data_IF_893793804802
#
_entry.id   IF_893793804802
#
_cell.length_a   1.000
_cell.length_b   1.000
_cell.length_c   1.000
_cell.angle_alpha   90.00
_cell.angle_beta   90.00
_cell.angle_gamma   90.00
#
_symmetry.space_group_name_H-M   'P 1'
#
loop_
_entity.id
_entity.type
_entity.pdbx_description
1 polymer ?
#
# COMPACT_ATOMS: atom_id res chain seq x y z
N UNK A 1 9.19 -17.06 -0.03
CA UNK A 1 7.79 -16.96 -0.28
C UNK A 1 7.01 -15.54 -0.52
N UNK A 2 5.91 -15.39 -0.83
CA UNK A 2 5.56 -13.72 -0.70
C UNK A 2 4.20 -13.31 0.22
N UNK A 3 4.20 -13.15 0.84
CA UNK A 3 2.89 -13.03 2.27
C UNK A 3 2.43 -11.57 1.77
N UNK A 4 1.24 -11.02 1.46
CA UNK A 4 0.55 -10.11 1.05
C UNK A 4 -0.33 -10.29 2.55
N UNK A 5 -0.02 -9.43 3.21
CA UNK A 5 -0.82 -9.02 4.33
C UNK A 5 -1.60 -7.60 4.12
N UNK A 6 -2.67 -7.69 4.41
CA UNK A 6 -4.24 -6.88 4.09
C UNK A 6 -3.80 -6.18 5.38
N UNK A 7 -3.72 -5.26 5.01
CA UNK A 7 -3.50 -4.24 6.59
C UNK A 7 -4.78 -2.93 6.40
N UNK A 8 -5.84 -2.94 5.54
CA UNK A 8 -6.85 -1.76 5.44
C UNK A 8 -7.40 -2.56 3.97
N UNK A 9 -8.90 -2.09 4.12
CA UNK A 9 -9.67 -2.23 3.00
C UNK A 9 -10.64 -0.93 3.33
N UNK A 10 -10.04 -0.04 3.44
CA UNK A 10 -10.75 2.02 3.29
C UNK A 10 -9.76 2.26 2.61
N UNK A 11 -9.66 3.23 1.87
CA UNK A 11 -8.90 3.76 0.93
C UNK A 11 -9.44 5.91 1.21
N UNK A 12 -8.22 6.68 0.90
CA UNK A 12 -8.59 7.78 0.77
C UNK A 12 -9.17 8.45 -0.34
N UNK A 13 -9.13 7.69 -1.77
CA UNK A 13 -9.18 8.14 -2.84
C UNK A 13 -10.34 7.06 -3.01
N UNK A 14 -11.22 8.04 -4.09
CA UNK A 14 -12.49 7.61 -4.80
C UNK A 14 -11.89 7.94 -6.59
N UNK A 15 -10.94 6.61 -6.87
CA UNK A 15 -10.64 6.28 -8.05
C UNK A 15 -11.38 6.32 -9.10
N UNK A 16 -11.80 6.97 -10.19
CA UNK A 16 -12.96 6.95 -11.22
C UNK A 16 -13.15 5.15 -11.66
N UNK A 17 -12.10 4.30 -11.55
CA UNK A 17 -12.28 2.67 -12.33
C UNK A 17 -12.06 2.05 -10.53
N UNK A 18 -12.17 2.31 -9.56
CA UNK A 18 -12.13 1.80 -8.48
C UNK A 18 -13.66 1.03 -7.98
N UNK A 19 -13.32 -0.37 -8.14
CA UNK A 19 -14.70 -1.47 -8.05
C UNK A 19 -15.05 -1.97 -6.68
N UNK A 20 -14.80 -0.65 -5.79
CA UNK A 20 -15.14 -0.95 -4.27
C UNK A 20 -16.69 -1.50 -3.88
N UNK A 21 -16.98 -0.50 -4.72
CA UNK A 21 -18.62 -1.07 -4.18
C UNK A 21 -18.98 -2.27 -5.62
N UNK A 22 -18.63 -2.79 -5.75
CA UNK A 22 -19.09 -3.60 -7.07
C UNK A 22 -18.72 -5.17 -6.44
N UNK A 23 -18.22 -4.98 -5.19
CA UNK A 23 -17.94 -6.64 -4.60
C UNK A 23 -19.05 -7.27 -3.54
N UNK A 24 -19.99 -6.03 -3.19
CA UNK A 24 -21.02 -6.38 -2.45
C UNK A 24 -22.62 -7.30 -3.13
N UNK A 25 -22.38 -7.68 -4.33
CA UNK A 25 -23.28 -8.31 -4.86
C UNK A 25 -22.58 -9.66 -5.47
N UNK A 26 -21.44 -10.05 -5.20
CA UNK A 26 -20.90 -11.26 -5.78
C UNK A 26 -21.56 -12.62 -5.05
N UNK A 27 -21.94 -12.35 -4.01
CA UNK A 27 -22.05 -13.66 -3.21
C UNK A 27 -22.77 -13.26 -1.87
N UNK A 28 -23.86 -13.88 -1.68
CA UNK A 28 -24.52 -13.21 -0.40
C UNK A 28 -24.03 -14.32 0.73
N UNK A 29 -23.69 -15.79 0.76
CA UNK A 29 -23.09 -16.73 1.33
C UNK A 29 -21.48 -16.73 1.63
N UNK A 30 -20.97 -15.69 0.83
CA UNK A 30 -19.36 -15.60 1.21
C UNK A 30 -19.44 -14.44 2.40
N UNK A 31 -18.98 -14.41 3.50
CA UNK A 31 -18.60 -13.23 4.13
C UNK A 31 -17.55 -12.86 4.04
N UNK A 32 -17.31 -11.91 2.62
CA UNK A 32 -16.16 -11.24 2.55
C UNK A 32 -15.60 -9.96 3.47
N UNK A 33 -16.30 -9.83 4.60
CA UNK A 33 -16.28 -9.13 5.79
C UNK A 33 -15.02 -8.83 6.18
N UNK A 34 -14.26 -8.41 5.15
CA UNK A 34 -12.65 -8.16 5.97
C UNK A 34 -12.81 -7.20 6.53
N UNK A 35 -12.32 -6.71 7.92
CA UNK A 35 -11.93 -5.70 8.71
C UNK A 35 -11.77 -4.51 8.31
N UNK A 36 -12.19 -3.53 8.15
CA UNK A 36 -11.69 -2.36 7.71
C UNK A 36 -10.36 -1.73 7.88
N UNK A 37 -9.75 -2.90 8.93
CA UNK A 37 -8.63 -2.37 9.93
C UNK A 37 -8.20 -3.48 10.33
N UNK A 38 -7.15 -3.67 10.83
CA UNK A 38 -6.02 -4.94 11.50
C UNK A 38 -6.83 -5.62 12.90
N UNK A 39 -7.49 -6.90 12.69
CA UNK A 39 -8.03 -7.02 13.86
C UNK A 39 -7.83 -8.24 14.68
N UNK A 40 -6.36 -8.65 14.22
CA UNK A 40 -5.44 -9.43 15.12
C UNK A 40 -4.14 -9.45 15.58
N UNK A 41 -3.73 -10.10 16.45
CA UNK A 41 -2.16 -9.90 16.48
C UNK A 41 -0.83 -9.84 16.05
N UNK A 42 -0.76 -8.45 15.23
CA UNK A 42 0.38 -8.79 14.10
C UNK A 42 1.59 -9.23 14.00
N UNK A 43 1.88 -9.57 16.16
CA UNK A 43 3.09 -10.16 16.22
C UNK A 43 3.44 -11.87 15.57
N UNK A 44 2.26 -12.57 15.90
CA UNK A 44 1.89 -13.61 14.78
C UNK A 44 2.71 -13.70 13.99
N UNK A 45 2.46 -13.03 12.78
CA UNK A 45 3.18 -12.91 11.68
C UNK A 45 4.40 -13.70 11.75
N UNK A 46 5.38 -13.23 12.73
CA UNK A 46 7.17 -13.55 13.00
C UNK A 46 6.98 -15.18 12.91
N UNK A 47 5.99 -16.03 13.13
CA UNK A 47 5.45 -17.43 13.43
C UNK A 47 5.65 -18.50 12.26
N UNK A 48 5.08 -17.63 11.13
CA UNK A 48 4.87 -18.12 9.82
C UNK A 48 5.85 -17.34 8.71
N UNK A 49 6.06 -16.18 8.66
CA UNK A 49 7.51 -15.55 8.42
C UNK A 49 9.19 -15.82 8.38
N UNK A 50 9.73 -15.56 7.65
CA UNK A 50 11.05 -16.05 7.79
C UNK A 50 12.20 -15.02 7.02
N UNK A 51 13.42 -15.21 7.12
CA UNK A 51 14.32 -14.52 6.74
C UNK A 51 14.47 -14.47 5.12
N UNK A 52 13.84 -15.53 4.34
CA UNK A 52 13.91 -15.77 3.17
C UNK A 52 12.91 -15.32 2.11
N UNK A 53 11.73 -15.12 3.15
CA UNK A 53 10.46 -14.20 2.35
C UNK A 53 10.31 -12.98 2.49
N UNK A 54 9.36 -12.77 1.25
CA UNK A 54 8.71 -11.03 1.05
C UNK A 54 7.97 -10.78 2.03
N UNK A 55 7.62 -9.55 2.96
CA UNK A 55 5.52 -9.14 3.33
C UNK A 55 5.91 -7.93 2.51
N UNK A 56 4.59 -7.91 1.47
CA UNK A 56 3.81 -6.81 0.69
C UNK A 56 2.87 -6.36 1.95
N UNK A 57 2.76 -5.35 1.95
CA UNK A 57 1.89 -4.37 2.37
C UNK A 57 1.06 -4.04 1.78
N UNK A 58 -0.33 -4.51 1.99
CA UNK A 58 -1.35 -4.67 0.56
C UNK A 58 -2.95 -3.74 1.00
N UNK A 59 -4.12 -4.08 0.32
CA UNK A 59 -5.35 -3.52 0.42
C UNK A 59 -5.96 -2.43 -0.29
N UNK A 60 -6.96 -1.88 -0.03
CA UNK A 60 -7.00 -0.54 -0.78
C UNK A 60 -6.22 0.90 -1.06
N UNK A 61 -5.50 0.89 0.74
CA UNK A 61 -4.82 1.55 0.76
C UNK A 61 -3.96 1.52 2.48
N UNK A 62 -3.08 0.82 1.96
CA UNK A 62 -2.14 0.34 3.04
C UNK A 62 -2.06 1.53 4.46
N UNK A 63 -1.54 2.37 3.62
CA UNK A 63 -0.59 3.11 4.54
C UNK A 63 -1.51 3.93 5.43
N UNK A 64 -2.98 3.57 5.43
CA UNK A 64 -3.92 4.29 6.21
C UNK A 64 -3.65 3.55 7.63
N UNK A 65 -3.08 2.10 7.55
CA UNK A 65 -2.90 1.55 8.61
C UNK A 65 -1.18 1.29 9.21
N UNK A 66 -0.40 2.46 9.09
CA UNK A 66 1.01 3.47 9.22
C UNK A 66 1.09 2.31 10.77
N UNK A 67 0.56 3.10 11.20
CA UNK A 67 1.00 2.39 12.92
C UNK A 67 1.08 0.58 13.08
N UNK A 68 0.32 -0.26 12.42
CA UNK A 68 0.21 -1.56 12.19
C UNK A 68 1.50 -1.95 11.43
N UNK A 69 1.89 -1.24 10.01
CA UNK A 69 2.71 -1.29 9.37
C UNK A 69 3.78 -1.41 10.06
N UNK A 70 4.19 -0.27 11.00
CA UNK A 70 5.75 -0.08 11.92
C UNK A 70 5.91 -0.99 12.66
N UNK A 71 4.85 -1.53 13.51
CA UNK A 71 4.54 -2.91 14.18
C UNK A 71 5.25 -4.21 13.74
N UNK A 72 4.64 -4.38 12.34
CA UNK A 72 4.95 -5.29 11.84
C UNK A 72 6.68 -5.51 11.46
N UNK A 73 7.09 -4.26 10.93
CA UNK A 73 8.57 -4.16 10.26
C UNK A 73 9.17 -4.27 11.73
N UNK A 74 8.87 -3.79 12.92
CA UNK A 74 9.48 -4.05 13.89
C UNK A 74 9.92 -5.46 14.19
N UNK A 75 8.50 -6.56 14.48
CA UNK A 75 8.56 -7.71 14.98
C UNK A 75 8.84 -8.92 13.96
N UNK A 76 9.04 -8.34 12.99
CA UNK A 76 9.14 -9.72 11.50
C UNK A 76 10.80 -9.37 10.82
N UNK A 77 11.33 -10.40 11.25
CA UNK A 77 12.61 -10.58 10.21
C UNK A 77 12.12 -11.15 8.80
N UNK A 78 12.17 -10.44 7.83
CA UNK A 78 12.14 -10.58 6.39
C UNK A 78 13.09 -10.42 5.37
N UNK A 79 13.61 -11.04 4.67
CA UNK A 79 14.15 -10.24 3.05
C UNK A 79 13.94 -9.35 2.98
N UNK A 80 12.73 -9.17 2.76
CA UNK A 80 12.28 -7.27 2.33
C UNK A 80 10.57 -7.07 2.33
N UNK A 81 10.51 -6.00 3.01
CA UNK A 81 9.20 -5.28 2.85
C UNK A 81 8.91 -4.55 1.52
N UNK A 82 8.20 -4.54 1.47
CA UNK A 82 6.97 -3.98 0.11
C UNK A 82 5.33 -3.21 0.47
N UNK A 83 5.61 -2.36 -0.15
CA UNK A 83 3.65 -2.20 -0.48
C UNK A 83 3.47 -1.85 -1.53
N UNK A 84 2.26 -1.84 -2.40
CA UNK A 84 1.28 -0.79 -3.10
C UNK A 84 0.72 0.04 -2.59
N UNK A 85 0.55 1.23 -2.64
CA UNK A 85 -0.09 2.74 -2.53
C UNK A 85 -0.20 3.65 -3.52
N UNK A 86 -1.07 3.86 -3.18
CA UNK A 86 -1.49 5.78 -3.75
C UNK A 86 -0.27 6.49 -3.47
N UNK A 87 0.13 6.17 -2.59
CA UNK A 87 1.84 7.40 -2.53
C UNK A 87 1.13 8.27 -1.55
N UNK A 88 0.17 8.83 -1.38
CA UNK A 88 -0.20 10.11 -0.54
C UNK A 88 0.14 10.55 0.97
N UNK A 89 0.66 8.96 1.61
CA UNK A 89 1.02 8.84 2.63
C UNK A 89 2.71 8.55 2.53
N UNK A 90 3.30 8.14 1.55
CA UNK A 90 5.00 8.05 1.88
C UNK A 90 5.83 8.46 3.15
N UNK A 91 5.12 9.60 3.09
CA UNK A 91 6.01 10.83 3.94
C UNK A 91 5.44 10.46 5.58
N UNK A 92 4.33 9.60 5.46
CA UNK A 92 4.28 9.64 7.34
C UNK A 92 5.07 8.08 7.71
N UNK A 93 5.89 7.69 6.98
CA UNK A 93 5.90 6.19 7.08
C UNK A 93 7.82 6.62 7.94
N UNK A 94 8.35 7.82 7.70
CA UNK A 94 9.27 8.49 8.40
C UNK A 94 10.61 7.67 8.38
N UNK A 95 11.08 7.73 9.76
CA UNK A 95 12.72 6.42 9.52
C UNK A 95 12.46 5.24 8.65
N UNK A 96 11.22 4.79 8.70
CA UNK A 96 10.64 2.76 7.98
C UNK A 96 10.48 3.17 7.19
N UNK A 97 11.13 3.75 6.23
CA UNK A 97 10.91 4.34 4.81
C UNK A 97 12.48 3.38 4.09
N UNK A 98 13.39 3.22 4.77
CA UNK A 98 14.58 2.87 4.73
C UNK A 98 14.58 1.25 4.58
N UNK A 99 13.20 0.51 5.10
CA UNK A 99 13.55 -0.82 5.52
C UNK A 99 12.43 -1.52 4.11
N UNK A 100 11.84 -0.66 3.26
CA UNK A 100 11.45 -0.65 2.09
C UNK A 100 12.21 -1.44 1.27
N UNK A 101 12.49 -2.72 0.54
CA UNK A 101 12.45 -3.43 -0.85
C UNK A 101 11.49 -2.52 -1.94
N UNK A 102 10.79 -2.81 -2.14
CA UNK A 102 9.94 -2.23 -3.54
C UNK A 102 9.00 -1.66 -2.53
N UNK A 103 8.75 -0.53 -3.65
CA UNK A 103 7.39 0.23 -3.12
C UNK A 103 6.55 0.36 -4.67
N UNK A 104 5.58 -0.33 -4.74
CA UNK A 104 4.77 0.25 -6.08
C UNK A 104 3.56 1.38 -5.68
N UNK A 105 3.94 2.44 -6.47
CA UNK A 105 2.92 3.56 -6.70
C UNK A 105 2.09 3.82 -7.67
N UNK A 106 1.15 3.84 -7.04
CA UNK A 106 -0.58 3.82 -8.38
C UNK A 106 -0.29 5.21 -9.17
N UNK A 107 -0.09 5.53 -10.42
CA UNK A 107 0.40 6.74 -11.16
C UNK A 107 -0.07 6.00 -12.42
N UNK A 108 -1.39 7.07 -13.11
CA UNK A 108 -1.58 6.57 -14.44
C UNK A 108 -1.21 7.18 -15.56
N UNK A 109 0.12 8.24 -15.43
CA UNK A 109 0.42 8.89 -16.47
C UNK A 109 0.87 9.83 -16.00
N UNK A 110 0.79 11.06 -16.61
CA UNK A 110 1.11 12.84 -17.29
C UNK A 110 -0.12 13.13 -15.33
N UNK A 111 -0.12 13.91 -15.05
CA UNK A 111 -0.96 15.46 -14.38
C UNK A 111 -2.50 14.73 -14.76
N UNK A 112 -2.65 15.51 -15.65
CA UNK A 112 -3.77 15.31 -16.68
C UNK A 112 -4.29 14.44 -16.41
N UNK A 113 -3.70 13.29 -16.89
CA UNK A 113 -4.72 11.46 -16.53
C UNK A 113 -4.77 11.54 -15.38
N UNK A 114 -3.96 11.10 -14.45
CA UNK A 114 -4.06 10.98 -13.21
C UNK A 114 -4.43 11.45 -12.22
N UNK A 115 -5.15 12.76 -12.52
CA UNK A 115 -5.93 13.80 -11.61
C UNK A 115 -6.77 13.78 -12.09
N UNK A 116 -7.60 13.53 -13.26
CA UNK A 116 -8.84 12.95 -13.68
C UNK A 116 -9.68 11.98 -13.25
N UNK A 117 -8.33 10.82 -12.93
CA UNK A 117 -8.69 9.79 -12.55
C UNK A 117 -8.72 9.07 -11.20
N UNK A 118 -7.71 9.42 -10.54
CA UNK A 118 -7.47 9.49 -8.75
C UNK A 118 -8.20 10.98 -8.30
N UNK A 119 -7.79 11.82 -8.79
CA UNK A 119 -8.67 13.35 -7.74
C UNK A 119 -8.03 14.24 -7.95
N UNK A 120 -8.17 15.79 -8.04
CA UNK A 120 -7.32 16.78 -8.36
C UNK A 120 -5.63 17.03 -7.42
N UNK A 121 -4.73 17.21 -7.55
CA UNK A 121 -3.61 17.35 -6.88
C UNK A 121 -2.58 16.56 -6.55
N UNK A 122 -3.26 14.57 -7.16
CA UNK A 122 -2.55 13.80 -6.62
C UNK A 122 -1.71 13.76 -7.42
N UNK A 123 -1.60 13.45 -8.52
CA UNK A 123 -0.47 13.44 -9.26
C UNK A 123 1.15 14.23 -8.54
N UNK A 124 0.79 15.95 -8.35
CA UNK A 124 1.98 16.84 -7.84
C UNK A 124 2.31 16.22 -6.63
N UNK A 125 1.42 15.87 -5.79
CA UNK A 125 1.27 15.39 -4.07
C UNK A 125 2.22 13.60 -4.02
N UNK A 126 1.82 12.99 -4.96
CA UNK A 126 3.15 11.94 -5.15
C UNK A 126 3.90 11.91 -5.55
N UNK A 127 4.41 12.97 -6.71
CA UNK A 127 5.46 13.52 -7.29
C UNK A 127 6.44 13.97 -5.70
N UNK A 128 6.01 14.79 -5.33
CA UNK A 128 6.24 15.42 -3.88
C UNK A 128 7.07 14.06 -3.08
N UNK A 129 5.99 13.39 -2.92
CA UNK A 129 6.72 12.38 -2.03
C UNK A 129 7.69 11.38 -2.16
N UNK A 130 7.50 10.88 -3.71
CA UNK A 130 8.39 9.96 -4.10
C UNK A 130 9.85 11.05 -4.55
N UNK A 131 10.12 12.36 -4.54
CA UNK A 131 11.31 12.75 -4.22
C UNK A 131 11.49 12.88 -2.23
N UNK A 132 10.46 13.39 -1.83
CA UNK A 132 10.74 13.22 -0.50
C UNK A 132 11.18 11.50 0.04
N UNK A 133 10.97 10.63 0.08
CA UNK A 133 11.74 9.50 0.30
C UNK A 133 12.77 9.33 -0.09
N UNK A 134 13.08 9.95 -1.94
CA UNK A 134 14.69 9.44 -2.19
C UNK A 134 15.37 10.41 -1.00
N UNK A 135 15.41 11.79 -0.69
CA UNK A 135 16.26 12.49 -0.09
C UNK A 135 16.02 11.93 1.41
N UNK A 136 15.13 10.95 1.77
CA UNK A 136 15.26 10.32 3.04
C UNK A 136 15.68 9.44 3.18
N UNK A 137 16.45 8.22 2.15
CA UNK A 137 17.56 8.06 2.14
C UNK A 137 16.71 6.09 1.72
N UNK A 138 15.72 6.23 0.96
CA UNK A 138 15.11 4.98 0.19
C UNK A 138 15.78 4.94 -0.89
N UNK A 139 16.66 3.81 -0.98
CA UNK A 139 17.74 3.19 -1.83
C UNK A 139 16.87 1.74 -2.48
N UNK A 140 15.73 1.53 -2.34
CA UNK A 140 14.81 0.42 -2.69
C UNK A 140 14.67 1.01 -4.14
N UNK A 141 13.52 -0.19 -4.77
CA UNK A 141 12.94 -0.23 -5.95
C UNK A 141 11.66 0.60 -5.99
N UNK A 142 11.35 1.41 -6.44
CA UNK A 142 10.57 2.51 -7.78
C UNK A 142 9.67 1.39 -8.37
N UNK A 143 7.95 1.25 -8.83
CA UNK A 143 7.63 0.67 -9.37
C UNK A 143 6.68 1.32 -9.83
N UNK A 144 6.10 2.19 -10.68
CA UNK A 144 4.96 2.68 -11.37
C UNK A 144 3.97 1.84 -11.54
N UNK A 145 2.82 2.18 -11.01
CA UNK A 145 1.62 1.22 -11.54
C UNK A 145 0.50 1.68 -12.21
N UNK A 146 0.17 1.25 -13.37
CA UNK A 146 -0.72 2.00 -13.82
C UNK A 146 -1.83 1.47 -14.29
N UNK A 147 -3.19 1.87 -14.19
CA UNK A 147 -4.46 1.31 -14.40
C UNK A 147 -4.78 1.71 -15.91
N UNK A 148 -4.85 0.84 -16.65
CA UNK A 148 -5.56 1.21 -18.41
C UNK A 148 -6.96 0.79 -18.34
N UNK A 149 -7.81 1.65 -18.61
CA UNK A 149 -9.06 2.01 -18.86
C UNK A 149 -9.43 2.27 -19.86
N UNK A 150 -10.75 1.60 -20.18
CA UNK A 150 -11.27 1.86 -21.75
C UNK A 150 -11.94 3.47 -21.48
#
# INVERSE_FOLDING_TARGET
MFYHVITSTECNLECKYCVRDEFTEIDENIDYCLPPKINYDVTKLKESVTEDDYVTFYGWEPLLAIDDIKKIIDCVKCKGFMTQTNGLFLDKLGEYIKKFHTILISIDGDEEITDKNRGKGVFNKVMNNICWIRENGFEGELIARMTISK
#
